data_IF_056646368954
#
_entry.id   IF_056646368954
#
_cell.length_a   1.000
_cell.length_b   1.000
_cell.length_c   1.000
_cell.angle_alpha   90.00
_cell.angle_beta   90.00
_cell.angle_gamma   90.00
#
_symmetry.space_group_name_H-M   'P 1'
#
loop_
_entity.id
_entity.type
_entity.pdbx_description
1 polymer ?
#
# COMPACT_ATOMS: atom_id res chain seq x y z
N UNK A 1 0.35 -18.40 -19.03
CA UNK A 1 -0.90 -18.17 -18.73
C UNK A 1 -1.15 -17.82 -17.46
N UNK A 2 -2.11 -16.69 -17.18
CA UNK A 2 -2.80 -16.14 -16.34
C UNK A 2 -3.09 -17.45 -15.41
N UNK A 3 -3.45 -17.85 -13.87
CA UNK A 3 -4.48 -18.77 -13.22
C UNK A 3 -5.22 -17.53 -12.44
N UNK A 4 -6.78 -18.55 -12.43
CA UNK A 4 -7.78 -18.04 -12.07
C UNK A 4 -7.44 -17.97 -10.14
N UNK A 5 -6.43 -18.64 -10.08
CA UNK A 5 -5.81 -17.70 -8.35
C UNK A 5 -5.29 -16.80 -8.36
N UNK A 6 -4.71 -16.24 -9.08
CA UNK A 6 -3.67 -15.00 -9.27
C UNK A 6 -4.25 -14.02 -9.66
N UNK A 7 -5.73 -14.27 -10.61
CA UNK A 7 -6.77 -12.95 -10.88
C UNK A 7 -7.62 -13.10 -9.51
N UNK A 8 -8.23 -13.47 -8.77
CA UNK A 8 -8.48 -13.67 -7.43
C UNK A 8 -8.12 -13.15 -6.48
N UNK A 9 -6.96 -13.30 -6.29
CA UNK A 9 -5.42 -12.75 -5.30
C UNK A 9 -4.99 -10.77 -6.02
N UNK A 10 -5.12 -10.91 -7.41
CA UNK A 10 -4.84 -9.36 -7.91
C UNK A 10 -6.16 -8.56 -7.50
N UNK A 11 -7.82 -8.87 -7.52
CA UNK A 11 -8.87 -8.73 -7.32
C UNK A 11 -8.57 -8.00 -6.17
N UNK A 12 -8.27 -8.66 -5.46
CA UNK A 12 -8.68 -8.86 -3.72
C UNK A 12 -7.48 -7.69 -2.76
N UNK A 13 -6.30 -7.70 -3.49
CA UNK A 13 -5.74 -6.62 -3.28
C UNK A 13 -5.84 -5.20 -3.52
N UNK A 14 -6.47 -4.93 -4.57
CA UNK A 14 -6.84 -3.67 -4.93
C UNK A 14 -8.38 -3.48 -4.47
N UNK A 15 -9.16 -4.68 -4.20
CA UNK A 15 -10.41 -4.36 -3.40
C UNK A 15 -9.68 -3.86 -2.09
N UNK A 16 -9.21 -4.18 -1.44
CA UNK A 16 -8.05 -3.77 0.11
C UNK A 16 -7.63 -2.80 -0.12
N UNK A 17 -7.07 -2.25 -1.03
CA UNK A 17 -6.54 -1.14 -1.55
C UNK A 17 -7.96 0.52 -1.37
N UNK A 18 -8.89 -0.20 -1.78
CA UNK A 18 -9.94 0.81 -2.06
C UNK A 18 -10.72 0.62 -0.89
N UNK A 19 -10.41 0.06 -0.10
CA UNK A 19 -11.14 0.04 1.70
C UNK A 19 -10.21 0.94 2.27
N UNK A 20 -9.10 0.78 2.22
CA UNK A 20 -8.04 1.58 2.90
C UNK A 20 -8.31 3.08 2.30
N UNK A 21 -8.35 3.30 1.16
CA UNK A 21 -8.15 4.34 0.44
C UNK A 21 -9.40 5.56 0.94
N UNK A 22 -10.88 4.56 0.56
CA UNK A 22 -12.12 5.26 1.53
C UNK A 22 -12.08 5.22 2.60
N UNK A 23 -10.97 5.23 3.64
CA UNK A 23 -11.30 4.74 5.31
C UNK A 23 -9.72 5.76 5.56
N UNK A 24 -9.43 6.74 5.28
CA UNK A 24 -8.69 8.04 5.85
C UNK A 24 -7.31 7.48 5.28
N UNK A 25 -6.52 6.50 4.17
CA UNK A 25 -5.38 6.55 4.07
C UNK A 25 -5.32 6.78 2.52
N UNK A 26 -4.06 7.52 2.30
CA UNK A 26 -3.54 8.03 0.86
C UNK A 26 -2.90 6.42 0.43
N UNK A 27 -3.01 6.07 -1.04
CA UNK A 27 -2.38 5.29 -1.29
C UNK A 27 -0.50 5.68 -1.75
N UNK A 28 0.29 4.25 -1.21
CA UNK A 28 1.57 4.83 -1.72
C UNK A 28 1.89 3.74 -2.93
N UNK A 29 1.99 4.47 -4.66
CA UNK A 29 1.85 3.43 -5.33
C UNK A 29 3.16 3.73 -6.19
N UNK A 30 3.70 5.07 -6.10
CA UNK A 30 4.89 5.45 -6.68
C UNK A 30 6.56 6.11 -5.98
N UNK A 31 7.26 6.40 -5.74
CA UNK A 31 8.76 6.82 -5.24
C UNK A 31 8.60 8.36 -5.13
N UNK A 32 8.42 8.93 -6.56
CA UNK A 32 7.78 10.04 -6.35
C UNK A 32 6.77 10.69 -4.95
N UNK A 33 6.28 9.85 -4.20
CA UNK A 33 5.32 9.93 -3.02
C UNK A 33 6.49 9.87 -1.87
N UNK A 34 7.39 9.19 -1.77
CA UNK A 34 8.39 9.56 -0.62
C UNK A 34 9.91 9.03 -0.97
N UNK A 35 10.71 9.58 -1.74
CA UNK A 35 11.78 8.99 -2.88
C UNK A 35 13.05 8.55 -2.00
N UNK A 36 12.52 8.64 -0.24
CA UNK A 36 13.67 8.63 0.66
C UNK A 36 13.18 6.90 1.04
N UNK A 37 11.96 6.61 1.40
CA UNK A 37 11.75 5.79 1.89
C UNK A 37 11.22 4.38 0.65
N UNK A 38 10.85 5.18 -0.55
CA UNK A 38 10.35 3.95 -1.51
C UNK A 38 11.04 3.80 -2.96
N UNK A 39 11.13 3.04 -3.53
CA UNK A 39 11.69 2.62 -4.54
C UNK A 39 11.26 1.84 -5.55
N UNK A 40 11.82 1.46 -6.77
CA UNK A 40 10.74 0.49 -7.56
C UNK A 40 12.39 -0.45 -7.86
N UNK A 41 11.31 -1.77 -7.70
CA UNK A 41 12.07 -2.92 -8.28
C UNK A 41 11.67 -3.32 -10.19
N UNK A 42 12.30 -4.73 -9.81
CA UNK A 42 11.89 -5.24 -10.77
C UNK A 42 10.29 -5.86 -10.88
N UNK A 43 9.68 -5.80 -9.58
CA UNK A 43 8.91 -6.35 -9.01
C UNK A 43 7.70 -5.33 -8.74
N UNK A 44 7.83 -4.45 -8.71
CA UNK A 44 6.86 -2.82 -8.29
C UNK A 44 8.00 -1.87 -7.50
N UNK A 45 6.98 -1.74 -6.55
CA UNK A 45 7.11 -0.77 -5.54
C UNK A 45 7.44 -1.06 -4.23
N UNK A 46 8.39 -1.14 -3.71
CA UNK A 46 9.35 -1.30 -2.33
C UNK A 46 9.08 0.06 -1.39
N UNK A 47 9.18 -0.63 -0.25
CA UNK A 47 9.75 0.22 1.09
C UNK A 47 11.38 -0.50 1.36
N UNK A 48 12.21 0.83 1.57
CA UNK A 48 13.28 0.49 1.71
C UNK A 48 13.93 0.31 3.58
N UNK A 49 14.09 -1.39 3.68
CA UNK A 49 14.09 -1.75 5.28
C UNK A 49 15.91 -1.50 5.24
N UNK A 50 16.54 -1.78 6.42
CA UNK A 50 18.01 -1.23 7.10
C UNK A 50 18.41 -2.23 6.26
N UNK A 51 18.51 -4.02 6.11
CA UNK A 51 18.90 -4.40 5.77
C UNK A 51 18.30 -5.11 4.43
N UNK A 52 16.80 -4.87 3.51
CA UNK A 52 16.47 -5.43 2.84
C UNK A 52 15.47 -4.44 2.26
N UNK A 53 15.09 -4.26 0.69
CA UNK A 53 13.90 -4.01 0.18
C UNK A 53 12.62 -4.75 0.22
N UNK A 54 11.47 -4.15 0.51
CA UNK A 54 10.05 -5.34 0.75
C UNK A 54 9.34 -4.53 0.55
N UNK A 55 8.37 -5.35 -0.67
CA UNK A 55 7.42 -5.51 -1.44
C UNK A 55 6.14 -5.75 -0.40
N UNK A 56 5.24 -4.86 -0.69
CA UNK A 56 3.60 -5.09 -0.04
C UNK A 56 2.72 -5.25 -0.99
N UNK A 57 1.86 -5.89 -1.07
CA UNK A 57 0.51 -5.55 -1.93
C UNK A 57 0.14 -4.12 -2.11
N UNK A 58 -0.63 -3.58 -0.84
CA UNK A 58 -0.60 -2.32 -0.66
C UNK A 58 -0.17 -1.94 0.40
N UNK A 59 0.51 -0.68 0.13
CA UNK A 59 1.10 0.26 1.04
C UNK A 59 0.20 1.75 1.15
N UNK A 60 -0.02 2.05 2.34
CA UNK A 60 -1.26 2.90 2.94
C UNK A 60 -0.88 3.71 3.52
N UNK A 61 -1.18 5.09 3.72
CA UNK A 61 -0.37 6.70 4.34
C UNK A 61 -1.31 6.82 5.29
N UNK A 62 -1.73 6.83 6.69
CA UNK A 62 -3.19 7.35 7.37
C UNK A 62 -2.83 9.04 6.86
N UNK A 63 -3.77 9.14 6.44
CA UNK A 63 -3.72 10.86 6.16
C UNK A 63 -4.12 11.94 7.15
N UNK A 64 -5.21 11.11 8.96
CA UNK A 64 -5.13 12.20 9.97
C UNK A 64 -3.81 12.07 10.85
N UNK A 65 -3.51 13.20 10.74
CA UNK A 65 -2.46 13.05 12.04
C UNK A 65 -2.57 12.72 13.09
N UNK A 66 -1.57 11.85 13.71
CA UNK A 66 -1.65 11.38 14.77
C UNK A 66 -0.63 11.73 15.84
N UNK A 67 -1.40 12.29 17.36
CA UNK A 67 -0.42 13.25 17.92
C UNK A 67 0.56 11.98 18.71
N UNK A 68 1.90 12.49 19.09
CA UNK A 68 3.04 12.39 20.19
C UNK A 68 3.04 10.77 19.15
N UNK A 69 2.87 10.89 17.65
CA UNK A 69 3.06 9.82 17.16
C UNK A 69 4.06 10.23 15.95
N UNK A 70 4.84 9.26 15.18
CA UNK A 70 5.02 9.29 14.07
C UNK A 70 4.16 9.18 13.32
N UNK A 71 3.63 9.46 11.63
CA UNK A 71 2.67 9.74 10.61
C UNK A 71 2.56 7.77 11.07
N UNK A 72 2.04 7.39 10.12
CA UNK A 72 1.68 5.95 10.22
C UNK A 72 1.45 5.33 9.01
N UNK A 73 1.72 4.40 8.66
CA UNK A 73 1.96 3.59 7.10
C UNK A 73 1.58 2.26 7.47
N UNK A 74 1.10 1.06 6.65
CA UNK A 74 0.45 0.16 6.95
C UNK A 74 0.90 -0.74 5.88
N UNK A 75 1.49 -1.81 5.46
CA UNK A 75 1.52 -2.52 4.53
C UNK A 75 0.47 -3.56 4.77
N UNK A 76 -0.14 -4.19 3.94
CA UNK A 76 -1.77 -4.88 4.05
C UNK A 76 -0.68 -5.84 3.07
N UNK A 77 -0.57 -7.28 3.13
CA UNK A 77 -0.64 -8.25 1.99
C UNK A 77 -2.21 -9.56 2.20
N UNK A 78 -2.36 -9.82 1.20
CA UNK A 78 -3.31 -10.54 1.07
C UNK A 78 -3.05 -11.85 0.69
N UNK A 79 -3.48 -13.19 1.51
CA UNK A 79 -3.23 -14.31 1.29
C UNK A 79 -4.66 -15.08 0.70
N UNK A 80 -4.73 -15.12 -0.55
CA UNK A 80 -5.85 -15.86 -1.37
C UNK A 80 -5.57 -17.17 -1.59
N UNK A 81 -5.36 -17.66 -0.79
CA UNK A 81 -5.27 -19.85 -0.84
C UNK A 81 -6.42 -20.22 -0.08
N UNK A 82 -6.52 -21.76 -0.17
CA UNK A 82 -7.51 -22.64 0.50
C UNK A 82 -5.86 -22.80 1.99
N UNK A 83 -5.08 -22.79 1.60
CA UNK A 83 -4.08 -23.23 2.82
C UNK A 83 -4.00 -21.90 4.12
N UNK A 84 -4.46 -22.67 5.30
CA UNK A 84 -4.26 -21.73 6.30
C UNK A 84 -2.88 -20.64 6.72
N UNK A 85 -2.59 -19.46 6.70
CA UNK A 85 -1.56 -18.69 6.83
C UNK A 85 -1.14 -19.65 8.20
N UNK A 86 0.17 -19.42 8.27
CA UNK A 86 1.12 -20.39 9.35
C UNK A 86 2.03 -19.37 10.50
N UNK A 87 2.74 -19.88 11.10
CA UNK A 87 3.76 -19.13 12.06
C UNK A 87 4.90 -18.54 11.30
N UNK A 88 4.60 -19.08 9.85
CA UNK A 88 6.11 -18.89 8.90
C UNK A 88 5.59 -17.43 8.42
N UNK A 89 4.13 -17.56 7.86
CA UNK A 89 3.93 -15.99 7.22
C UNK A 89 3.86 -14.73 7.97
N UNK A 90 3.45 -15.31 9.20
CA UNK A 90 3.56 -13.71 10.56
C UNK A 90 4.92 -13.37 11.17
N UNK A 91 5.61 -14.65 10.70
CA UNK A 91 7.33 -14.13 10.80
C UNK A 91 7.71 -13.47 10.30
N UNK A 92 7.34 -13.49 8.87
CA UNK A 92 7.84 -12.75 7.64
C UNK A 92 7.43 -11.43 7.75
N UNK A 93 6.22 -11.21 8.30
CA UNK A 93 5.57 -9.81 8.42
C UNK A 93 5.96 -8.92 9.42
N UNK A 94 6.27 -10.08 10.56
CA UNK A 94 7.44 -8.92 11.80
C UNK A 94 8.61 -8.75 11.19
N UNK A 95 9.30 -9.54 10.56
CA UNK A 95 10.64 -9.48 10.05
C UNK A 95 10.84 -8.09 9.39
N UNK A 96 9.35 -8.14 8.22
CA UNK A 96 9.60 -7.21 7.57
C UNK A 96 9.51 -5.45 8.45
N UNK A 97 8.56 -5.52 8.92
CA UNK A 97 8.02 -4.63 10.06
C UNK A 97 8.98 -4.08 11.04
N UNK A 98 9.42 -4.85 11.39
CA UNK A 98 10.84 -4.45 12.38
C UNK A 98 11.85 -4.28 10.97
N UNK A 99 12.03 -4.09 9.98
CA UNK A 99 13.49 -4.22 9.14
C UNK A 99 13.14 -2.61 8.65
N UNK A 100 12.35 -2.26 8.34
CA UNK A 100 11.24 -0.96 7.79
C UNK A 100 11.23 -0.18 9.02
N UNK A 101 11.20 -0.15 9.93
CA UNK A 101 10.90 0.35 11.13
C UNK A 101 11.84 0.67 11.77
N UNK A 102 13.03 -0.14 11.29
CA UNK A 102 14.54 0.54 11.38
C UNK A 102 15.32 1.02 10.80
N UNK A 103 14.81 1.42 9.53
CA UNK A 103 15.21 2.23 8.69
C UNK A 103 15.66 3.23 8.75
N UNK A 104 16.99 3.65 9.43
CA UNK A 104 17.77 5.43 9.82
C UNK A 104 18.57 5.63 8.61
N UNK A 105 17.15 5.89 7.36
CA UNK A 105 18.92 6.41 6.25
C UNK A 105 18.99 8.41 7.51
N UNK A 106 20.18 8.15 7.55
CA UNK A 106 21.00 9.50 7.24
C UNK A 106 21.39 9.78 6.08
N UNK A 107 21.34 11.06 5.40
CA UNK A 107 21.71 11.63 4.43
C UNK A 107 23.32 11.44 4.86
N UNK A 108 23.68 11.16 4.15
CA UNK A 108 25.39 11.31 4.29
C UNK A 108 26.26 12.38 3.26
N UNK A 109 25.06 13.18 2.24
CA UNK A 109 25.35 14.42 1.58
C UNK A 109 25.15 15.75 1.58
N UNK A 110 24.28 16.24 3.28
CA UNK A 110 23.93 17.21 3.42
C UNK A 110 24.64 17.71 5.01
N UNK A 111 25.17 18.42 4.89
CA UNK A 111 26.10 18.87 6.54
C UNK A 111 25.25 19.49 7.22
N UNK A 112 23.67 18.94 7.58
CA UNK A 112 22.44 19.76 8.09
C UNK A 112 21.64 17.71 8.26
N UNK A 113 22.49 17.71 9.54
CA UNK A 113 20.74 16.16 10.37
C UNK A 113 20.07 16.74 10.57
N UNK A 114 18.93 16.71 9.48
CA UNK A 114 17.52 16.58 9.33
C UNK A 114 16.99 15.38 9.51
N UNK A 115 16.73 15.15 10.36
CA UNK A 115 15.51 13.53 10.76
C UNK A 115 14.80 13.57 9.38
N UNK A 116 14.90 12.37 8.57
CA UNK A 116 14.51 12.32 7.61
C UNK A 116 12.76 12.14 8.04
N UNK A 117 11.80 12.46 7.24
CA UNK A 117 9.98 12.13 8.08
C UNK A 117 9.70 10.46 8.16
N UNK A 118 10.63 10.57 9.17
CA UNK A 118 10.31 8.91 9.65
C UNK A 118 8.50 8.31 9.84
N UNK A 119 8.52 7.18 9.18
CA UNK A 119 6.38 6.53 9.55
C UNK A 119 7.10 5.74 10.36
N UNK A 120 5.81 5.37 11.26
CA UNK A 120 5.55 4.35 11.83
C UNK A 120 4.75 3.15 11.11
N UNK A 121 5.84 1.99 10.70
CA UNK A 121 4.85 0.94 9.84
C UNK A 121 4.36 -0.13 10.62
N UNK A 122 3.08 -0.25 10.65
CA UNK A 122 2.41 -1.71 10.78
C UNK A 122 1.87 -2.42 9.54
N UNK A 123 1.63 -3.69 10.15
CA UNK A 123 1.27 -4.92 9.25
C UNK A 123 -0.32 -5.69 9.24
N UNK A 124 -0.59 -5.01 8.16
CA UNK A 124 -2.13 -6.29 8.38
C UNK A 124 -2.33 -7.34 7.12
N UNK A 125 -1.99 -8.72 7.62
CA UNK A 125 -2.00 -9.89 6.83
C UNK A 125 -3.89 -10.26 6.73
N UNK A 126 -4.39 -9.97 5.74
CA UNK A 126 -5.49 -10.88 5.43
C UNK A 126 -5.38 -12.21 5.00
N UNK A 127 -6.65 -12.90 5.42
CA UNK A 127 -6.53 -14.36 4.73
C UNK A 127 -8.01 -14.18 4.41
N UNK A 128 -8.05 -15.37 3.11
CA UNK A 128 -9.43 -15.94 2.84
C UNK A 128 -10.00 -17.53 3.56
N UNK A 129 -8.74 -18.20 4.39
CA UNK A 129 -8.80 -19.51 4.75
C UNK A 129 -8.77 -18.93 6.47
N UNK A 130 -8.24 -18.42 7.03
CA UNK A 130 -8.04 -17.87 8.40
C UNK A 130 -6.77 -18.20 8.44
N UNK A 131 -6.74 -18.10 9.95
CA UNK A 131 -5.22 -18.65 10.37
C UNK A 131 -5.05 -19.69 11.82
N UNK A 132 -3.44 -19.88 10.86
CA UNK A 132 -3.60 -21.03 12.06
C UNK A 132 -3.30 -20.68 14.22
N UNK A 133 -3.67 -21.47 14.79
CA UNK A 133 -3.97 -21.04 16.38
C UNK A 133 -1.89 -20.40 16.44
N UNK A 134 -0.65 -21.72 16.11
CA UNK A 134 0.36 -20.24 15.99
C UNK A 134 0.46 -19.16 15.71
N UNK A 135 -0.15 -19.05 14.57
CA UNK A 135 -0.05 -17.95 13.61
C UNK A 135 -0.57 -16.86 14.67
N UNK A 136 -1.42 -16.79 14.66
CA UNK A 136 -2.78 -16.04 16.19
C UNK A 136 -2.14 -15.70 17.10
N UNK A 137 -1.21 -16.71 17.79
CA UNK A 137 -0.43 -16.27 19.13
C UNK A 137 0.63 -15.69 19.29
N UNK A 138 1.51 -15.90 18.12
CA UNK A 138 2.43 -14.65 17.27
C UNK A 138 1.89 -13.57 17.10
N UNK A 139 1.04 -13.69 15.83
CA UNK A 139 0.69 -12.09 15.49
C UNK A 139 -0.20 -10.88 17.30
N UNK A 140 -0.45 -11.69 17.58
CA UNK A 140 -0.94 -10.59 18.85
C UNK A 140 0.55 -10.58 19.56
N UNK A 141 1.26 -11.31 19.71
CA UNK A 141 2.63 -11.39 20.97
C UNK A 141 3.11 -9.73 20.07
N UNK A 142 3.53 -9.54 18.52
CA UNK A 142 4.60 -8.76 17.55
C UNK A 142 3.64 -7.98 17.52
N UNK A 143 2.19 -7.15 17.51
CA UNK A 143 1.27 -6.70 17.12
C UNK A 143 0.79 -6.63 15.63
N UNK A 144 1.17 -7.91 15.16
CA UNK A 144 0.75 -7.67 13.62
C UNK A 144 -1.29 -8.12 13.45
N UNK A 145 -1.86 -7.37 12.76
CA UNK A 145 -3.24 -7.56 12.63
C UNK A 145 -3.24 -8.44 11.41
N UNK A 146 -3.99 -9.43 11.96
CA UNK A 146 -4.80 -10.53 11.57
C UNK A 146 -6.33 -10.31 10.86
N UNK A 147 -6.37 -10.47 9.65
CA UNK A 147 -7.45 -10.15 9.11
C UNK A 147 -8.45 -11.93 8.39
N UNK A 148 -9.35 -11.95 9.25
CA UNK A 148 -9.31 -13.40 9.05
C UNK A 148 -10.90 -13.03 8.06
N UNK A 149 -11.01 -13.26 6.74
CA UNK A 149 -12.12 -13.15 5.47
C UNK A 149 -12.70 -14.23 5.32
N UNK A 150 -12.83 -15.65 5.71
CA UNK A 150 -13.06 -16.69 6.27
C UNK A 150 -14.39 -16.84 7.01
N UNK A 151 -14.49 -15.40 7.81
CA UNK A 151 -15.73 -15.23 8.17
C UNK A 151 -17.36 -15.07 7.39
N UNK A 152 -18.41 -15.25 7.89
CA UNK A 152 -19.44 -15.30 6.95
C UNK A 152 -19.44 -13.81 6.53
N UNK A 153 -19.27 -13.07 7.55
CA UNK A 153 -19.47 -11.28 7.25
C UNK A 153 -18.54 -10.80 5.73
N UNK A 154 -17.42 -11.51 5.40
CA UNK A 154 -16.69 -10.96 4.52
C UNK A 154 -17.68 -12.32 3.28
N UNK A 155 -18.35 -12.70 3.35
CA UNK A 155 -18.68 -13.81 2.06
C UNK A 155 -19.12 -13.27 0.66
N UNK A 156 -19.98 -11.82 0.81
CA UNK A 156 -20.28 -10.95 -0.39
C UNK A 156 -19.14 -10.36 -0.76
N UNK A 157 -18.18 -10.11 -0.40
CA UNK A 157 -16.80 -9.19 -0.82
C UNK A 157 -16.56 -10.74 -1.48
N UNK A 158 -15.85 -11.60 -1.00
CA UNK A 158 -15.14 -12.77 -1.40
C UNK A 158 -15.96 -13.11 -2.90
N UNK A 159 -17.11 -13.37 -2.91
CA UNK A 159 -18.09 -13.94 -3.89
C UNK A 159 -17.94 -12.92 -5.18
N UNK A 160 -17.66 -11.74 -4.99
CA UNK A 160 -17.60 -10.48 -5.98
C UNK A 160 -16.48 -10.48 -6.44
N UNK A 161 -15.30 -11.15 -5.78
CA UNK A 161 -14.10 -10.96 -6.08
C UNK A 161 -13.93 -12.34 -6.98
N UNK A 162 -14.63 -13.33 -6.37
CA UNK A 162 -14.57 -14.70 -6.83
C UNK A 162 -15.31 -14.46 -8.79
N UNK A 163 -16.36 -14.19 -8.63
CA UNK A 163 -17.34 -13.76 -9.83
C UNK A 163 -15.98 -12.81 -10.85
N UNK A 164 -15.73 -11.80 -10.56
CA UNK A 164 -15.07 -11.30 -11.32
C UNK A 164 -13.80 -11.69 -11.79
N UNK A 165 -13.27 -12.81 -10.98
CA UNK A 165 -11.75 -13.22 -11.40
C UNK A 165 -12.64 -14.60 -12.77
N UNK A 166 -13.53 -15.08 -12.11
CA UNK A 166 -13.91 -16.40 -13.39
C UNK A 166 -14.43 -15.42 -14.58
N UNK A 167 -14.99 -14.54 -14.40
CA UNK A 167 -15.37 -13.68 -15.98
C UNK A 167 -14.62 -13.58 -16.73
N UNK A 168 -13.51 -12.84 -16.25
CA UNK A 168 -12.15 -12.47 -16.41
C UNK A 168 -11.18 -13.73 -17.17
N UNK A 169 -11.23 -14.65 -15.98
CA UNK A 169 -10.65 -16.03 -16.66
C UNK A 169 -10.79 -16.66 -17.94
N UNK A 170 -12.44 -16.87 -18.13
CA UNK A 170 -12.93 -17.32 -18.91
C UNK A 170 -13.26 -16.09 -20.26
N UNK A 171 -12.67 -15.22 -20.34
CA UNK A 171 -12.73 -14.20 -21.31
C UNK A 171 -11.19 -14.51 -22.10
N UNK A 172 -10.19 -14.56 -21.14
CA UNK A 172 -8.96 -14.54 -21.69
C UNK A 172 -8.86 -16.13 -21.93
N UNK A 173 -9.78 -17.16 -21.74
CA UNK A 173 -9.04 -18.56 -21.74
C UNK A 173 -9.86 -18.83 -23.61
N UNK A 174 -10.84 -17.83 -23.38
CA UNK A 174 -11.86 -18.34 -24.83
C UNK A 174 -11.39 -17.38 -25.89
N UNK A 175 -10.82 -16.28 -25.92
CA UNK A 175 -9.52 -15.76 -26.93
C UNK A 175 -8.68 -16.01 -27.22
N UNK A 176 -7.91 -17.41 -26.30
CA UNK A 176 -6.40 -17.64 -26.91
C UNK A 176 -5.14 -16.29 -27.10
N UNK A 177 -5.73 -15.05 -25.98
CA UNK A 177 -4.69 -14.48 -26.21
C UNK A 177 -3.86 -14.71 -25.01
N UNK A 178 -2.61 -13.42 -24.84
CA UNK A 178 -1.97 -13.87 -23.84
C UNK A 178 -2.29 -12.61 -23.17
N UNK A 179 -2.08 -12.50 -21.58
CA UNK A 179 -3.17 -11.63 -20.48
C UNK A 179 -1.85 -10.70 -20.25
N UNK A 180 -2.21 -9.66 -20.39
CA UNK A 180 -1.18 -8.34 -20.37
C UNK A 180 -1.46 -8.33 -18.61
N UNK A 181 -0.98 -8.55 -17.43
CA UNK A 181 -1.13 -8.58 -16.22
C UNK A 181 -1.12 -7.22 -16.36
N UNK A 182 0.24 -6.48 -16.53
CA UNK A 182 0.52 -5.29 -16.07
C UNK A 182 -0.72 -4.03 -16.23
N UNK A 183 -1.36 -4.46 -17.71
CA UNK A 183 -2.34 -3.56 -18.04
C UNK A 183 -3.87 -3.48 -17.48
N UNK A 184 -3.92 -5.01 -17.37
CA UNK A 184 -4.85 -5.26 -16.23
C UNK A 184 -4.99 -5.26 -15.11
N UNK A 185 -3.98 -4.68 -14.35
CA UNK A 185 -3.67 -4.20 -13.12
C UNK A 185 -3.85 -2.42 -12.96
N UNK A 186 -3.36 -2.04 -14.01
CA UNK A 186 -3.30 -0.95 -14.07
C UNK A 186 -5.01 -0.36 -14.09
N UNK A 187 -5.63 -1.00 -15.00
CA UNK A 187 -7.17 -1.00 -15.42
C UNK A 187 -7.91 -0.87 -14.38
N UNK A 188 -7.70 -1.92 -13.55
CA UNK A 188 -8.29 -2.27 -12.19
C UNK A 188 -7.91 -1.23 -11.64
N UNK A 189 -6.62 -0.51 -10.86
CA UNK A 189 -6.49 0.44 -10.40
C UNK A 189 -6.98 1.62 -10.55
N UNK A 190 -7.03 2.11 -12.05
CA UNK A 190 -8.06 3.32 -12.49
C UNK A 190 -9.34 2.90 -12.47
N UNK A 191 -9.81 1.93 -12.42
CA UNK A 191 -11.84 1.60 -11.90
C UNK A 191 -12.12 1.97 -11.08
N UNK A 192 -11.22 1.41 -10.12
CA UNK A 192 -11.13 1.57 -8.67
C UNK A 192 -10.39 2.73 -7.73
N UNK A 193 -10.42 3.61 -8.52
CA UNK A 193 -9.50 4.23 -8.26
C UNK A 193 -8.68 4.68 -6.79
N UNK A 194 -7.60 3.38 -7.38
CA UNK A 194 -6.41 2.94 -6.59
C UNK A 194 -5.24 3.46 -6.58
N UNK A 195 -5.14 4.14 -7.81
CA UNK A 195 -4.00 4.70 -8.06
C UNK A 195 -4.16 6.72 -7.41
N UNK A 196 -3.43 6.90 -6.53
CA UNK A 196 -3.58 7.98 -5.52
C UNK A 196 -2.06 8.84 -6.01
N UNK A 197 -1.29 8.59 -7.40
CA UNK A 197 -0.15 9.66 -7.38
C UNK A 197 -0.69 10.73 -8.15
N UNK A 198 -0.94 11.95 -7.47
CA UNK A 198 -1.16 13.55 -8.09
C UNK A 198 -0.29 13.80 -8.71
N UNK A 199 0.63 13.50 -8.83
CA UNK A 199 1.74 13.94 -10.31
C UNK A 199 1.72 13.51 -11.10
N UNK A 200 1.03 12.54 -11.70
CA UNK A 200 0.79 12.04 -12.91
C UNK A 200 -0.29 12.72 -13.50
N UNK A 201 -1.33 13.42 -12.76
CA UNK A 201 -2.62 14.46 -12.74
C UNK A 201 -2.05 15.42 -13.44
N UNK A 202 -0.61 16.00 -12.91
CA UNK A 202 -0.18 16.99 -13.32
C UNK A 202 0.56 17.16 -14.37
N UNK A 203 0.81 16.46 -15.39
CA UNK A 203 1.09 16.02 -16.47
C UNK A 203 0.00 16.04 -17.60
N UNK A 204 -0.52 16.78 -17.83
CA UNK A 204 -1.37 16.99 -19.52
C UNK A 204 -0.23 16.86 -20.32
N UNK A 205 -0.52 15.84 -21.42
CA UNK A 205 0.53 15.78 -22.63
C UNK A 205 0.91 17.19 -23.33
N UNK A 206 -0.07 18.14 -22.94
CA UNK A 206 0.28 19.32 -23.45
C UNK A 206 0.83 20.59 -22.78
N UNK A 207 1.77 20.31 -21.93
CA UNK A 207 2.59 21.29 -21.00
C UNK A 207 2.21 22.50 -20.45
N UNK A 208 0.36 22.81 -20.57
CA UNK A 208 -0.03 24.17 -19.73
C UNK A 208 -0.18 23.51 -18.48
N UNK A 209 0.65 24.17 -17.55
CA UNK A 209 0.56 24.31 -16.06
C UNK A 209 -0.72 25.18 -15.25
N UNK A 210 -1.28 24.66 -14.75
CA UNK A 210 -2.77 24.94 -14.18
C UNK A 210 -2.48 26.59 -13.63
N UNK A 211 -2.73 27.20 -14.29
CA UNK A 211 -3.11 28.42 -13.27
C UNK A 211 -3.50 28.63 -12.08
N UNK A 212 -3.22 28.82 -10.65
CA UNK A 212 -3.67 28.71 -9.67
C UNK A 212 -3.85 29.97 -8.93
N UNK A 213 -5.25 30.62 -9.04
CA UNK A 213 -5.69 31.73 -8.22
C UNK A 213 -4.73 32.02 -7.59
N UNK A 214 -3.77 33.32 -7.13
CA UNK A 214 -3.34 33.75 -5.85
C UNK A 214 -4.74 33.89 -4.11
N UNK A 215 -4.70 33.01 -3.79
CA UNK A 215 -4.95 33.21 -2.46
C UNK A 215 -4.24 33.47 -1.32
N UNK A 216 -3.83 34.77 -1.83
CA UNK A 216 -2.39 35.43 -0.27
C UNK A 216 -3.08 35.39 0.98
N UNK A 217 -2.57 34.24 1.73
CA UNK A 217 -2.33 34.10 3.17
C UNK A 217 -1.63 34.81 3.39
N UNK A 218 -1.54 36.62 3.98
CA UNK A 218 -0.16 37.17 4.94
C UNK A 218 -0.88 37.03 5.69
N UNK A 219 0.03 36.23 6.44
CA UNK A 219 0.47 36.32 8.24
C UNK A 219 1.09 37.87 8.25
N UNK A 220 0.60 37.97 9.27
CA UNK A 220 1.05 39.18 9.94
C UNK A 220 2.72 39.38 10.46
N UNK A 221 2.94 40.12 10.30
CA UNK A 221 4.59 40.51 10.12
C UNK A 221 4.65 41.67 11.47
N UNK A 222 5.07 41.26 13.09
CA UNK A 222 4.83 42.04 13.64
C UNK A 222 6.06 43.33 13.59
N UNK A 223 6.03 44.65 13.93
CA UNK A 223 7.35 45.13 13.51
C UNK A 223 7.87 45.32 14.99
N UNK A 224 9.25 45.27 14.52
CA UNK A 224 10.64 45.51 15.54
C UNK A 224 10.56 47.21 15.63
N UNK A 225 10.71 47.19 16.95
CA UNK A 225 10.64 48.70 17.97
C UNK A 225 12.37 48.77 18.41
N UNK A 226 13.31 49.34 17.23
CA UNK A 226 14.24 50.17 18.33
C UNK A 226 13.91 50.71 19.13
N UNK A 227 14.33 50.89 20.35
CA UNK A 227 14.80 51.53 21.36
C UNK A 227 15.42 51.10 22.03
#
# INVERSE_FOLDING_TARGET
MVTLEALRGYILEEMLARLLHTNGYRLLVSPEQDPDALSFNKQGLVARGRGADHQADVLGELTIPTPFSLPLRVFVEAKYRQAKPGIRDVRNAHGVIHDVNEQYATDTERQRRIPMRRHHYRYALFSTSGFSQPAQRYALAQQISLIDLSSPAFSGLLNTVDQAARELYNFVTNTNSSFPLGEFRRALRNILGTWTDDSAAMKRPDGEELDHPHGSHKYLTAPSRNR
#
